data_IF_196967144439
#
_entry.id   IF_196967144439
#
_cell.length_a   1.000
_cell.length_b   1.000
_cell.length_c   1.000
_cell.angle_alpha   90.00
_cell.angle_beta   90.00
_cell.angle_gamma   90.00
#
_symmetry.space_group_name_H-M   'P 1'
#
loop_
_entity.id
_entity.type
_entity.pdbx_description
1 polymer ?
#
# COMPACT_ATOMS: atom_id res chain seq x y z
N UNK A 1 -24.84 42.63 10.43
CA UNK A 1 -23.62 42.04 11.01
C UNK A 1 -23.94 41.30 11.44
N UNK A 2 -24.16 39.96 11.44
CA UNK A 2 -23.76 38.87 12.58
C UNK A 2 -23.05 37.58 12.28
N UNK A 3 -21.75 37.38 12.29
CA UNK A 3 -20.90 36.38 11.77
C UNK A 3 -20.87 35.22 12.08
N UNK A 4 -21.39 34.04 11.32
CA UNK A 4 -21.57 32.79 11.21
C UNK A 4 -21.46 32.32 10.18
N UNK A 5 -20.11 33.10 8.97
CA UNK A 5 -19.62 31.99 7.89
C UNK A 5 -18.53 30.89 8.53
N UNK A 6 -18.90 29.66 8.13
CA UNK A 6 -19.00 28.79 8.56
C UNK A 6 -17.32 28.36 8.70
N UNK A 7 -16.74 28.07 10.06
CA UNK A 7 -15.80 26.86 10.01
C UNK A 7 -16.61 26.26 9.81
N UNK A 8 -16.76 25.69 8.71
CA UNK A 8 -16.51 24.06 8.33
C UNK A 8 -14.52 23.73 8.16
N UNK A 9 -14.15 23.23 9.22
CA UNK A 9 -12.95 22.76 9.20
C UNK A 9 -12.88 22.28 8.06
N UNK A 10 -12.12 22.25 6.77
CA UNK A 10 -12.44 21.76 5.70
C UNK A 10 -10.75 20.69 5.47
N UNK A 11 -11.93 19.55 6.24
CA UNK A 11 -11.07 18.45 6.70
C UNK A 11 -10.31 17.84 5.12
N UNK A 12 -10.04 17.90 4.24
CA UNK A 12 -9.54 17.98 2.98
C UNK A 12 -8.35 18.46 2.76
N UNK A 13 -8.14 19.95 3.89
CA UNK A 13 -6.83 20.19 3.62
C UNK A 13 -5.98 20.19 4.92
N UNK A 14 -6.20 19.40 5.19
CA UNK A 14 -5.80 18.26 6.78
C UNK A 14 -5.54 16.77 6.31
N UNK A 15 -6.52 16.23 5.48
CA UNK A 15 -6.30 14.79 5.32
C UNK A 15 -5.39 14.65 4.26
N UNK A 16 -4.35 13.38 4.95
CA UNK A 16 -3.50 12.68 3.41
C UNK A 16 -4.75 11.68 3.20
N UNK A 17 -3.94 11.53 1.60
CA UNK A 17 -4.50 10.42 0.61
C UNK A 17 -3.78 8.95 1.03
N UNK A 18 -3.89 7.93 0.65
CA UNK A 18 -3.52 6.83 0.51
C UNK A 18 -1.91 6.90 -0.42
N UNK A 19 -2.38 7.89 -1.34
CA UNK A 19 -1.30 7.63 -1.93
C UNK A 19 0.23 8.74 -1.79
N UNK A 20 -0.33 9.94 -1.19
CA UNK A 20 0.78 11.08 -0.26
C UNK A 20 1.45 9.98 0.70
N UNK A 21 0.35 9.07 1.19
CA UNK A 21 1.21 8.18 2.14
C UNK A 21 2.43 7.36 1.88
N UNK A 22 1.60 6.55 0.81
CA UNK A 22 2.89 6.05 0.16
C UNK A 22 3.92 6.53 -0.96
N UNK A 23 3.62 7.69 -1.38
CA UNK A 23 4.95 8.85 -1.78
C UNK A 23 6.12 8.70 -0.80
N UNK A 24 5.32 9.92 0.84
CA UNK A 24 6.09 9.83 1.71
C UNK A 24 7.29 8.89 2.22
N UNK A 25 6.12 7.46 2.19
CA UNK A 25 7.24 6.21 2.57
C UNK A 25 8.00 6.01 1.57
N UNK A 26 7.68 6.08 -0.11
CA UNK A 26 8.57 5.55 -0.81
C UNK A 26 10.13 6.57 -1.22
N UNK A 27 9.90 7.71 -0.48
CA UNK A 27 10.62 8.80 -0.81
C UNK A 27 11.39 8.74 0.77
N UNK A 28 11.19 8.18 1.69
CA UNK A 28 11.68 7.73 2.80
C UNK A 28 12.78 6.58 2.35
N UNK A 29 12.30 5.53 1.63
CA UNK A 29 13.09 4.18 1.66
C UNK A 29 13.71 4.77 0.24
N UNK A 30 13.90 5.46 -0.74
CA UNK A 30 14.77 6.12 -1.18
C UNK A 30 16.21 6.83 -1.24
N UNK A 31 15.46 7.85 -0.42
CA UNK A 31 16.82 8.47 0.67
C UNK A 31 17.59 7.40 1.30
N UNK A 32 17.35 6.02 1.72
CA UNK A 32 18.28 5.21 1.93
C UNK A 32 19.02 4.26 0.96
N UNK A 33 18.28 4.25 0.11
CA UNK A 33 18.69 3.46 -1.39
C UNK A 33 19.11 4.19 -2.62
N UNK A 34 18.71 5.07 -2.62
CA UNK A 34 19.20 6.26 -4.05
C UNK A 34 18.41 5.56 -5.16
N UNK A 35 17.57 4.94 -5.57
CA UNK A 35 16.34 5.26 -6.73
C UNK A 35 15.12 4.74 -6.61
N UNK A 36 14.41 5.68 -7.43
CA UNK A 36 12.77 5.67 -7.30
C UNK A 36 12.36 5.32 -9.09
N UNK A 37 12.05 4.51 -9.13
CA UNK A 37 11.23 4.45 -11.00
C UNK A 37 9.60 4.43 -10.38
N UNK A 38 9.03 5.50 -11.24
CA UNK A 38 7.91 6.02 -11.68
C UNK A 38 7.30 5.00 -12.17
N UNK A 39 6.14 3.75 -11.67
CA UNK A 39 5.48 3.16 -12.60
C UNK A 39 4.43 3.64 -12.47
N UNK A 40 3.62 3.03 -13.56
CA UNK A 40 2.45 4.23 -14.34
C UNK A 40 1.25 4.19 -14.20
N UNK A 41 0.48 5.08 -13.96
CA UNK A 41 -0.57 5.48 -13.35
C UNK A 41 -2.04 4.58 -13.61
N UNK A 42 -2.57 3.68 -12.21
CA UNK A 42 -3.65 3.40 -11.93
C UNK A 42 -3.85 2.84 -11.06
N UNK A 43 -4.42 3.06 -10.03
CA UNK A 43 -5.22 2.77 -8.46
C UNK A 43 -3.78 2.22 -7.33
N UNK A 44 -3.22 3.35 -7.06
CA UNK A 44 -3.07 2.88 -5.52
C UNK A 44 -1.66 1.91 -5.48
N UNK A 45 -0.65 1.92 -6.09
CA UNK A 45 0.43 1.21 -5.99
C UNK A 45 1.92 1.84 -6.32
N UNK A 46 2.41 2.45 -5.51
CA UNK A 46 4.28 2.73 -5.09
C UNK A 46 5.01 1.91 -5.73
N UNK A 47 5.32 1.36 -6.97
CA UNK A 47 6.44 0.41 -7.05
C UNK A 47 7.93 0.61 -7.11
N UNK A 48 8.80 0.63 -5.94
CA UNK A 48 10.02 0.48 -5.93
C UNK A 48 10.73 -0.26 -6.43
N UNK A 49 11.63 0.07 -7.31
CA UNK A 49 11.82 -1.76 -7.96
C UNK A 49 13.45 -1.09 -8.17
N UNK A 50 14.17 -2.18 -8.16
CA UNK A 50 15.57 -2.58 -8.39
C UNK A 50 15.48 -3.37 -9.64
N UNK A 51 16.39 -2.64 -10.18
CA UNK A 51 17.24 -3.55 -11.53
C UNK A 51 18.47 -4.55 -11.24
N UNK A 52 18.11 -5.70 -11.05
CA UNK A 52 19.14 -6.84 -11.19
C UNK A 52 19.32 -6.58 -12.64
N UNK A 53 20.90 -6.50 -12.77
CA UNK A 53 21.49 -6.73 -14.05
C UNK A 53 20.55 -8.06 -14.37
N UNK A 54 19.94 -8.50 -15.78
CA UNK A 54 18.92 -9.35 -16.24
C UNK A 54 19.91 -10.66 -16.33
N UNK A 55 19.48 -11.32 -15.14
CA UNK A 55 20.09 -12.74 -15.39
C UNK A 55 19.31 -13.39 -16.31
N UNK A 56 20.28 -14.19 -16.86
CA UNK A 56 20.26 -15.16 -17.69
C UNK A 56 19.66 -16.57 -16.90
N UNK A 57 18.99 -17.24 -18.02
CA UNK A 57 18.64 -18.58 -17.94
C UNK A 57 19.77 -19.46 -16.94
N UNK A 58 21.19 -19.27 -17.51
CA UNK A 58 22.17 -20.46 -17.06
C UNK A 58 22.45 -19.72 -15.86
N UNK A 59 22.66 -18.66 -15.70
CA UNK A 59 22.46 -17.59 -13.98
C UNK A 59 21.74 -18.52 -13.13
N UNK A 60 20.38 -18.96 -13.45
CA UNK A 60 19.44 -19.51 -12.36
C UNK A 60 19.49 -20.55 -12.67
N UNK A 61 19.88 -21.63 -13.51
CA UNK A 61 19.80 -23.02 -13.57
C UNK A 61 21.13 -23.11 -12.21
N UNK A 62 22.92 -22.58 -12.64
CA UNK A 62 23.70 -22.88 -11.83
C UNK A 62 23.60 -22.24 -10.47
N UNK A 63 22.69 -21.20 -10.09
CA UNK A 63 22.20 -21.38 -8.57
C UNK A 63 20.99 -22.29 -8.14
N UNK A 64 20.97 -23.16 -8.78
CA UNK A 64 20.49 -24.51 -8.29
C UNK A 64 18.95 -24.44 -8.70
N UNK A 65 18.21 -23.90 -9.36
CA UNK A 65 16.49 -24.07 -9.97
C UNK A 65 16.49 -24.77 -11.29
N UNK A 66 15.57 -25.90 -10.75
CA UNK A 66 14.99 -26.92 -12.05
C UNK A 66 14.43 -26.06 -13.16
N UNK A 67 14.95 -26.17 -14.32
CA UNK A 67 14.49 -25.44 -15.49
C UNK A 67 13.96 -26.98 -16.21
N UNK A 68 12.40 -26.63 -16.62
CA UNK A 68 11.84 -27.15 -17.40
C UNK A 68 11.12 -26.14 -18.85
N UNK A 69 11.73 -26.50 -19.62
CA UNK A 69 11.69 -25.18 -21.33
C UNK A 69 10.63 -26.47 -22.03
N UNK A 70 10.02 -25.34 -22.91
CA UNK A 70 9.68 -26.00 -24.37
C UNK A 70 9.29 -25.14 -25.39
N UNK A 71 9.19 -25.18 -26.57
CA UNK A 71 9.40 -24.06 -27.69
C UNK A 71 8.51 -22.60 -27.42
N UNK A 72 7.56 -22.64 -26.06
CA UNK A 72 6.67 -21.92 -25.76
C UNK A 72 7.18 -20.94 -24.61
N UNK A 73 7.42 -21.59 -23.33
CA UNK A 73 7.67 -21.48 -21.94
C UNK A 73 9.03 -22.34 -21.50
N UNK A 74 9.32 -21.50 -20.77
CA UNK A 74 10.24 -22.26 -19.36
C UNK A 74 10.11 -22.04 -17.63
N UNK A 75 9.59 -23.09 -16.97
CA UNK A 75 9.53 -22.98 -15.93
C UNK A 75 10.78 -23.59 -15.16
N UNK A 76 10.70 -22.50 -14.20
CA UNK A 76 11.59 -23.07 -12.95
C UNK A 76 11.06 -23.76 -11.80
N UNK A 77 11.56 -24.52 -11.35
CA UNK A 77 10.61 -25.21 -9.82
C UNK A 77 11.63 -24.38 -9.20
N UNK A 78 10.73 -24.25 -7.55
CA UNK A 78 11.62 -23.75 -6.30
C UNK A 78 11.55 -24.53 -5.39
N UNK A 79 12.46 -25.45 -4.77
CA UNK A 79 12.45 -26.84 -3.82
C UNK A 79 11.35 -27.28 -2.71
N UNK A 80 10.15 -25.75 -3.04
CA UNK A 80 9.31 -26.00 -2.08
C UNK A 80 8.04 -26.18 -2.64
N UNK A 81 8.46 -26.37 -3.67
CA UNK A 81 6.48 -26.79 -5.17
C UNK A 81 5.57 -25.46 -5.10
N UNK A 82 6.77 -24.01 -5.24
CA UNK A 82 6.49 -23.32 -6.47
C UNK A 82 6.78 -22.98 -7.83
N UNK A 83 6.39 -22.71 -8.73
CA UNK A 83 6.65 -23.05 -10.20
C UNK A 83 6.39 -21.58 -10.40
N UNK A 84 7.66 -21.11 -11.46
CA UNK A 84 7.84 -19.69 -12.43
C UNK A 84 7.60 -19.73 -13.54
N UNK A 85 6.46 -19.39 -14.50
CA UNK A 85 6.38 -19.75 -15.46
C UNK A 85 6.74 -18.40 -16.31
N UNK A 86 7.84 -18.46 -17.61
CA UNK A 86 8.19 -17.05 -18.13
C UNK A 86 7.84 -17.73 -19.45
N UNK A 87 7.01 -17.22 -20.52
CA UNK A 87 6.99 -17.34 -21.73
C UNK A 87 7.65 -16.68 -22.69
N UNK A 88 8.03 -17.49 -24.00
CA UNK A 88 9.34 -17.20 -25.02
C UNK A 88 8.00 -16.28 -26.02
N UNK A 89 8.94 -15.02 -26.01
CA UNK A 89 7.73 -14.49 -27.65
C UNK A 89 8.71 -14.74 -28.67
N UNK A 90 8.47 -15.34 -29.81
CA UNK A 90 8.66 -15.15 -31.10
C UNK A 90 9.89 -14.96 -31.12
N UNK A 91 10.11 -13.56 -31.08
CA UNK A 91 11.25 -12.78 -31.74
C UNK A 91 12.67 -12.49 -30.57
N UNK A 92 12.38 -12.89 -29.16
CA UNK A 92 13.02 -12.85 -27.82
C UNK A 92 14.01 -13.69 -27.67
N UNK A 93 15.18 -14.53 -28.49
CA UNK A 93 15.92 -15.42 -27.95
C UNK A 93 16.16 -15.72 -26.94
N UNK A 94 15.91 -16.44 -25.71
CA UNK A 94 16.96 -16.75 -24.58
C UNK A 94 16.99 -16.06 -23.02
N UNK A 95 17.05 -14.93 -23.77
CA UNK A 95 17.13 -13.76 -22.15
C UNK A 95 15.68 -13.51 -21.78
N UNK A 96 15.39 -14.46 -20.83
CA UNK A 96 14.69 -14.00 -19.39
C UNK A 96 14.92 -13.19 -18.79
N UNK A 97 14.42 -12.19 -17.96
CA UNK A 97 14.83 -10.92 -17.30
C UNK A 97 13.97 -10.61 -16.30
N UNK A 98 14.30 -10.81 -14.93
CA UNK A 98 13.59 -10.59 -13.64
C UNK A 98 13.70 -9.33 -12.91
N UNK A 99 12.83 -8.64 -13.23
CA UNK A 99 13.15 -7.29 -12.28
C UNK A 99 12.41 -7.74 -10.32
N UNK A 100 13.26 -7.18 -9.38
CA UNK A 100 12.99 -7.14 -8.23
C UNK A 100 12.30 -5.82 -8.27
N UNK A 101 10.92 -5.98 -7.41
CA UNK A 101 10.38 -4.52 -6.76
C UNK A 101 9.85 -4.98 -5.57
N UNK A 102 9.52 -3.71 -5.09
CA UNK A 102 8.76 -3.76 -3.58
C UNK A 102 7.36 -2.98 -3.71
N UNK A 103 6.14 -3.42 -3.63
CA UNK A 103 4.60 -2.96 -3.71
C UNK A 103 4.77 -2.54 -2.47
N UNK A 104 4.90 -1.15 -2.24
CA UNK A 104 4.27 -0.31 -1.06
C UNK A 104 2.87 -0.65 -0.68
N UNK A 105 2.40 -0.76 0.48
CA UNK A 105 0.91 -1.00 0.81
C UNK A 105 0.81 -0.31 2.18
N UNK A 106 -0.51 0.46 2.52
CA UNK A 106 -0.59 0.76 4.10
C UNK A 106 -1.24 -0.87 4.64
N UNK A 107 -0.86 -0.38 5.91
CA UNK A 107 -1.03 -1.19 7.22
C UNK A 107 -1.40 -0.52 8.71
N UNK A 108 -2.63 -0.59 8.81
CA UNK A 108 -3.24 -0.27 9.86
C UNK A 108 -2.79 -0.74 10.84
N UNK A 109 -2.06 -2.06 10.97
CA UNK A 109 -2.00 -3.09 12.16
C UNK A 109 -0.39 -2.51 12.67
N UNK A 110 0.27 -2.19 11.86
CA UNK A 110 1.95 -2.23 11.81
C UNK A 110 1.93 -0.42 11.98
N UNK A 111 0.30 -0.28 11.57
CA UNK A 111 0.92 1.96 12.10
C UNK A 111 2.10 2.36 10.81
N UNK A 112 2.13 1.81 9.79
CA UNK A 112 3.12 2.12 8.63
C UNK A 112 2.46 1.47 7.18
N UNK A 113 3.89 2.21 6.19
CA UNK A 113 3.59 1.03 4.94
C UNK A 113 4.78 0.66 5.27
N UNK A 114 3.57 -0.59 4.91
CA UNK A 114 4.65 -2.15 4.67
C UNK A 114 5.13 -2.40 3.07
N UNK A 115 6.50 -3.05 2.80
CA UNK A 115 6.83 -2.90 1.71
C UNK A 115 6.79 -4.51 1.11
N UNK A 116 6.54 -4.95 0.40
CA UNK A 116 5.71 -6.45 0.14
C UNK A 116 6.89 -6.67 -1.03
N UNK A 117 7.63 -7.38 -1.04
CA UNK A 117 8.38 -8.29 -2.31
C UNK A 117 7.94 -8.82 -3.21
N UNK A 118 7.99 -8.68 -4.69
CA UNK A 118 8.21 -9.02 -5.55
C UNK A 118 8.83 -8.82 -6.78
N UNK A 119 9.18 -10.07 -7.08
CA UNK A 119 9.62 -10.18 -8.25
C UNK A 119 9.17 -10.08 -9.65
N UNK A 120 9.05 -9.72 -10.90
CA UNK A 120 8.55 -9.43 -12.28
C UNK A 120 9.50 -10.11 -12.98
N UNK A 121 8.77 -10.96 -14.13
CA UNK A 121 9.14 -11.77 -15.39
C UNK A 121 9.07 -10.83 -16.39
N UNK A 122 9.89 -10.64 -17.21
CA UNK A 122 9.59 -9.98 -19.05
C UNK A 122 7.92 -10.45 -19.39
N UNK A 123 7.62 -11.49 -19.25
CA UNK A 123 6.14 -11.76 -19.80
C UNK A 123 4.76 -12.87 -19.28
N UNK A 124 5.37 -13.28 -17.91
CA UNK A 124 4.35 -14.09 -17.14
C UNK A 124 5.20 -13.64 -15.63
N UNK A 125 4.09 -13.68 -15.22
CA UNK A 125 4.43 -13.23 -13.44
C UNK A 125 3.63 -14.25 -12.59
N UNK A 126 4.11 -14.90 -11.63
CA UNK A 126 3.39 -15.95 -11.14
C UNK A 126 1.87 -15.30 -9.82
N UNK A 127 0.87 -15.90 -10.24
CA UNK A 127 -0.03 -15.20 -9.52
C UNK A 127 -0.27 -14.97 -8.04
N UNK A 128 0.26 -16.22 -7.32
CA UNK A 128 0.22 -15.91 -5.35
C UNK A 128 1.87 -15.09 -5.21
N UNK A 129 1.29 -14.15 -4.29
CA UNK A 129 2.41 -13.86 -3.44
C UNK A 129 3.68 -14.61 -2.70
N UNK A 130 3.49 -15.97 -2.23
CA UNK A 130 4.35 -16.52 -1.96
C UNK A 130 5.20 -17.14 -2.99
N UNK A 131 4.91 -17.58 -4.24
CA UNK A 131 5.94 -17.54 -5.53
C UNK A 131 6.65 -16.27 -5.64
N UNK A 132 6.21 -14.97 -6.26
CA UNK A 132 6.94 -13.36 -5.95
C UNK A 132 7.94 -13.45 -4.94
N UNK A 133 7.94 -14.08 -3.44
CA UNK A 133 8.54 -14.20 -2.23
C UNK A 133 9.63 -15.29 -2.15
N UNK A 134 9.30 -16.04 -2.45
CA UNK A 134 10.81 -17.29 -2.80
C UNK A 134 11.23 -16.73 -3.67
N UNK A 135 10.90 -16.48 -4.83
CA UNK A 135 11.99 -15.65 -6.12
C UNK A 135 12.73 -14.90 -5.52
N UNK A 136 12.32 -13.67 -5.21
CA UNK A 136 12.42 -12.61 -4.59
C UNK A 136 13.46 -12.96 -3.25
N UNK A 137 13.46 -14.25 -2.53
CA UNK A 137 14.58 -14.25 -1.34
C UNK A 137 15.75 -14.82 -2.47
N UNK A 138 15.30 -15.80 -3.18
CA UNK A 138 16.26 -16.49 -4.08
C UNK A 138 16.95 -15.70 -4.87
N UNK A 139 16.66 -15.26 -5.44
CA UNK A 139 17.44 -13.54 -6.22
C UNK A 139 18.15 -12.64 -5.48
N UNK A 140 17.69 -12.61 -4.08
CA UNK A 140 18.65 -11.75 -2.90
C UNK A 140 19.67 -12.70 -2.60
N UNK A 141 19.65 -14.00 -2.25
CA UNK A 141 20.90 -14.83 -1.85
C UNK A 141 21.79 -15.39 -2.98
N UNK A 142 22.03 -15.09 -4.33
CA UNK A 142 22.48 -15.26 -5.17
C UNK A 142 23.00 -13.89 -5.56
N UNK A 143 22.72 -12.66 -4.90
CA UNK A 143 23.40 -11.17 -5.10
C UNK A 143 23.32 -10.69 -3.93
N UNK A 144 24.53 -11.31 -3.06
CA UNK A 144 25.02 -10.56 -1.46
C UNK A 144 25.43 -9.15 -1.98
N UNK A 145 25.85 -8.02 -2.84
CA UNK A 145 26.03 -7.06 -3.45
C UNK A 145 25.11 -6.52 -3.34
N UNK A 146 23.63 -6.95 -3.67
CA UNK A 146 22.68 -6.34 -3.58
C UNK A 146 22.38 -5.45 -2.56
N UNK A 147 21.58 -4.02 -2.35
CA UNK A 147 21.51 -2.96 -1.59
C UNK A 147 21.22 -3.75 -0.43
N UNK A 148 21.65 -3.23 0.73
CA UNK A 148 20.93 -3.92 2.30
C UNK A 148 19.37 -3.80 2.49
N UNK A 149 18.31 -2.92 1.68
CA UNK A 149 16.70 -3.29 1.30
C UNK A 149 16.26 -3.90 0.99
N UNK A 150 17.06 -4.67 -0.27
CA UNK A 150 16.74 -5.64 -1.08
C UNK A 150 17.53 -7.27 -0.13
N UNK A 151 18.51 -6.75 0.93
CA UNK A 151 18.07 -8.51 1.71
C UNK A 151 17.46 -7.91 2.59
N UNK A 152 17.67 -7.31 3.33
CA UNK A 152 15.86 -6.88 4.23
C UNK A 152 14.66 -7.11 3.90
N UNK A 153 14.25 -6.79 3.01
CA UNK A 153 13.27 -7.74 2.20
C UNK A 153 13.04 -8.71 2.05
N UNK A 154 14.12 -9.36 1.40
CA UNK A 154 14.16 -11.02 1.72
C UNK A 154 13.88 -11.52 2.32
N UNK A 155 14.78 -11.50 3.73
CA UNK A 155 14.80 -11.62 5.12
C UNK A 155 13.21 -11.67 5.97
N UNK A 156 13.15 -10.37 5.84
CA UNK A 156 11.81 -9.98 6.69
C UNK A 156 10.81 -9.15 5.96
N UNK A 157 9.78 -8.67 6.31
CA UNK A 157 9.01 -7.69 6.46
C UNK A 157 9.31 -6.43 6.97
N UNK A 158 9.69 -5.79 5.79
CA UNK A 158 9.91 -4.06 5.95
C UNK A 158 8.58 -3.61 6.13
N UNK A 159 8.37 -2.16 7.17
CA UNK A 159 7.72 -1.76 7.17
C UNK A 159 7.99 -0.50 7.72
N UNK A 160 7.53 1.05 6.80
CA UNK A 160 8.04 2.10 7.47
C UNK A 160 6.59 2.68 8.23
N UNK A 161 7.14 3.05 9.20
CA UNK A 161 6.13 3.27 10.32
C UNK A 161 5.84 4.61 10.41
N UNK A 162 4.50 4.97 10.68
CA UNK A 162 3.83 6.35 10.61
C UNK A 162 5.28 7.55 11.58
N UNK A 163 5.45 7.05 12.59
CA UNK A 163 6.46 7.97 13.49
C UNK A 163 8.04 8.30 12.82
N UNK A 164 8.07 7.41 12.22
CA UNK A 164 9.08 7.41 10.95
C UNK A 164 9.28 8.11 10.22
N UNK A 165 8.22 8.84 9.49
CA UNK A 165 8.01 10.00 8.28
C UNK A 165 7.29 10.86 9.36
N UNK A 166 7.58 11.10 10.84
CA UNK A 166 6.77 12.17 11.76
C UNK A 166 5.24 12.33 11.61
N UNK A 167 4.40 11.38 11.49
CA UNK A 167 2.93 11.18 11.41
C UNK A 167 2.69 10.26 12.34
N UNK A 168 3.44 9.79 13.49
CA UNK A 168 3.37 8.91 14.55
C UNK A 168 1.67 8.98 14.88
N UNK A 169 1.29 10.11 14.92
CA UNK A 169 -0.22 9.75 15.46
C UNK A 169 -1.51 10.14 14.69
N UNK A 170 -1.23 9.78 13.08
CA UNK A 170 -2.31 9.50 12.11
C UNK A 170 -2.82 8.36 12.34
N UNK A 171 -4.65 8.68 11.80
CA UNK A 171 -5.47 7.35 12.03
C UNK A 171 -6.59 8.22 10.71
N UNK A 172 -6.66 6.64 10.55
CA UNK A 172 -7.56 6.60 9.25
C UNK A 172 -8.99 6.96 9.71
N UNK A 173 -9.93 8.18 8.77
CA UNK A 173 -11.47 8.42 9.54
C UNK A 173 -12.11 7.10 9.86
N UNK A 174 -11.96 6.24 9.17
CA UNK A 174 -13.10 4.86 9.60
C UNK A 174 -12.33 4.84 11.40
N UNK A 175 -11.11 4.80 11.29
CA UNK A 175 -10.98 4.37 12.72
C UNK A 175 -11.19 5.62 13.70
N UNK A 176 -10.77 6.74 13.25
CA UNK A 176 -11.35 7.65 14.01
C UNK A 176 -13.07 7.78 15.12
N UNK A 177 -13.39 7.43 13.39
CA UNK A 177 -14.73 7.50 13.91
C UNK A 177 -15.46 6.06 14.63
N UNK A 178 -14.86 5.27 14.52
CA UNK A 178 -15.08 4.10 15.10
C UNK A 178 -14.75 4.17 16.95
N UNK A 179 -13.78 4.68 17.04
CA UNK A 179 -13.34 4.97 18.62
C UNK A 179 -13.82 6.70 19.00
N UNK A 180 -14.80 7.28 18.05
CA UNK A 180 -15.98 8.15 18.33
C UNK A 180 -17.25 7.38 18.84
N UNK A 181 -17.55 6.73 18.60
CA UNK A 181 -18.86 5.53 18.42
C UNK A 181 -18.87 5.02 19.65
N UNK A 182 -17.50 4.26 19.97
CA UNK A 182 -17.13 3.25 21.34
C UNK A 182 -18.05 1.86 21.19
N UNK A 183 -18.22 1.64 20.17
CA UNK A 183 -19.45 0.71 20.09
C UNK A 183 -20.85 0.87 19.96
N UNK A 184 -20.99 1.70 19.93
CA UNK A 184 -22.20 2.47 19.42
C UNK A 184 -23.02 2.23 18.43
N UNK A 185 -23.65 0.87 17.89
CA UNK A 185 -24.33 0.22 16.41
C UNK A 185 -24.91 1.75 16.24
N UNK A 186 -26.22 1.91 17.04
CA UNK A 186 -27.20 3.16 16.33
C UNK A 186 -26.27 4.21 15.80
N UNK A 187 -25.15 4.70 16.56
CA UNK A 187 -24.39 5.65 15.70
C UNK A 187 -23.80 5.42 14.43
N UNK A 188 -23.14 3.95 14.19
CA UNK A 188 -22.47 3.08 13.54
C UNK A 188 -23.49 2.55 12.13
N UNK A 189 -24.71 2.64 12.17
CA UNK A 189 -25.48 2.32 11.80
C UNK A 189 -26.15 3.37 11.18
N UNK A 190 -26.64 4.69 11.75
CA UNK A 190 -26.35 5.99 11.42
C UNK A 190 -25.84 6.56 10.37
N UNK A 191 -24.30 6.56 10.45
CA UNK A 191 -23.24 7.30 9.60
C UNK A 191 -23.11 6.70 8.43
N UNK A 192 -23.99 5.00 7.94
CA UNK A 192 -24.26 4.46 6.85
C UNK A 192 -25.33 4.62 6.19
N UNK A 193 -26.28 5.32 6.99
CA UNK A 193 -27.65 5.83 6.26
C UNK A 193 -27.60 7.08 5.02
N UNK A 194 -28.90 7.19 4.58
CA UNK A 194 -28.94 8.26 4.13
C UNK A 194 -29.23 9.47 4.71
N UNK A 195 -29.57 9.44 6.33
CA UNK A 195 -29.31 10.45 7.23
C UNK A 195 -28.28 10.73 7.51
N UNK A 196 -26.74 10.56 7.57
CA UNK A 196 -25.92 10.01 8.00
C UNK A 196 -25.34 11.78 7.72
N UNK A 197 -25.22 13.11 9.58
CA UNK A 197 -24.70 13.97 9.56
C UNK A 197 -23.30 14.33 9.19
N UNK A 198 -22.20 12.96 9.41
CA UNK A 198 -21.43 12.78 9.42
C UNK A 198 -20.21 13.69 8.74
N UNK A 199 -19.79 14.69 8.49
CA UNK A 199 -18.91 15.45 8.09
C UNK A 199 -17.69 15.82 8.47
N UNK A 200 -16.24 15.10 7.99
CA UNK A 200 -16.30 14.05 6.45
C UNK A 200 -17.49 12.82 7.01
N UNK A 201 -17.76 12.55 6.01
CA UNK A 201 -18.27 10.84 6.07
C UNK A 201 -17.29 9.59 6.41
N UNK A 202 -17.56 9.25 7.16
CA UNK A 202 -16.67 7.57 7.36
C UNK A 202 -16.60 6.35 6.63
N UNK A 203 -18.15 6.49 5.85
CA UNK A 203 -18.05 5.34 4.78
C UNK A 203 -18.09 6.01 3.45
N UNK A 204 -17.81 7.21 2.96
CA UNK A 204 -18.60 7.31 1.63
C UNK A 204 -17.41 6.85 0.35
N UNK A 205 -18.59 6.02 -0.35
CA UNK A 205 -18.40 5.11 -1.34
C UNK A 205 -18.26 5.71 -2.84
N UNK A 206 -18.72 7.35 -2.59
CA UNK A 206 -18.98 8.11 -3.88
C UNK A 206 -17.63 8.96 -4.62
N UNK A 207 -16.36 9.04 -3.29
CA UNK A 207 -14.87 9.95 -3.63
C UNK A 207 -14.12 8.60 -3.96
N UNK A 208 -13.73 8.90 -4.85
CA UNK A 208 -12.09 8.19 -4.90
C UNK A 208 -10.97 8.71 -3.98
N UNK A 209 -11.29 9.34 -2.98
CA UNK A 209 -10.77 9.81 -2.28
C UNK A 209 -11.13 8.80 -0.56
N UNK A 210 -11.18 7.67 -0.91
CA UNK A 210 -11.51 6.43 -0.23
C UNK A 210 -9.96 6.14 1.12
N UNK A 211 -9.30 7.00 1.02
CA UNK A 211 -8.59 6.82 1.96
C UNK A 211 -7.74 7.91 2.85
N UNK A 212 -8.64 8.55 3.05
CA UNK A 212 -8.44 9.75 4.48
C UNK A 212 -8.19 9.81 5.56
N UNK A 213 -6.46 9.93 5.70
CA UNK A 213 -6.13 9.65 6.86
C UNK A 213 -5.69 11.13 7.74
N UNK A 214 -6.14 11.50 9.02
CA UNK A 214 -6.09 12.83 9.38
C UNK A 214 -4.89 12.64 10.54
N UNK A 215 -4.28 13.78 10.13
CA UNK A 215 -3.01 14.33 11.14
C UNK A 215 -3.35 14.26 12.49
N UNK A 216 -2.92 14.06 13.83
CA UNK A 216 -3.03 14.49 14.89
C UNK A 216 -3.83 15.35 15.89
N UNK A 217 -3.12 16.42 15.02
CA UNK A 217 -3.31 18.00 14.87
C UNK A 217 -4.42 18.19 14.45
N UNK A 218 -5.06 17.43 13.51
CA UNK A 218 -6.45 18.18 13.43
C UNK A 218 -7.93 16.97 13.25
N UNK A 219 -7.58 15.92 14.65
CA UNK A 219 -8.06 14.91 14.95
C UNK A 219 -9.57 15.67 16.08
N UNK A 220 -8.58 16.64 17.12
CA UNK A 220 -9.90 17.11 18.22
C UNK A 220 -10.92 18.05 16.85
N UNK A 221 -10.47 18.47 15.80
CA UNK A 221 -11.50 19.14 15.21
C UNK A 221 -12.30 18.35 14.06
N UNK A 222 -11.92 17.10 14.30
CA UNK A 222 -13.04 16.29 13.56
C UNK A 222 -14.00 15.71 13.98
N UNK A 223 -13.73 15.89 15.49
CA UNK A 223 -14.42 15.15 16.42
C UNK A 223 -15.24 15.93 17.35
N UNK A 224 -14.64 17.26 17.41
CA UNK A 224 -16.39 18.15 17.81
C UNK A 224 -16.87 18.49 16.60
N UNK A 225 -16.39 18.36 14.85
CA UNK A 225 -17.43 18.60 14.08
C UNK A 225 -18.50 17.65 14.21
N UNK A 226 -18.10 16.42 14.19
CA UNK A 226 -18.85 14.91 14.29
C UNK A 226 -20.25 15.18 15.59
N UNK A 227 -19.51 15.60 16.54
CA UNK A 227 -20.45 15.89 17.77
C UNK A 227 -21.40 17.04 17.98
N UNK A 228 -21.03 18.17 17.03
CA UNK A 228 -21.82 19.38 16.64
C UNK A 228 -23.04 18.38 15.64
N UNK A 229 -22.77 17.92 14.79
CA UNK A 229 -23.56 17.71 13.50
C UNK A 229 -24.55 16.32 14.13
N UNK A 230 -24.21 15.57 14.98
CA UNK A 230 -25.12 14.71 15.92
C UNK A 230 -25.91 15.32 16.78
N UNK A 231 -25.41 16.17 17.13
CA UNK A 231 -26.47 17.50 18.05
C UNK A 231 -27.61 17.86 17.18
N UNK A 232 -27.03 18.52 16.05
CA UNK A 232 -28.05 19.71 15.18
C UNK A 232 -28.69 18.54 14.79
N UNK A 233 -28.95 17.19 14.51
CA UNK A 233 -29.56 16.36 13.77
C UNK A 233 -31.17 15.74 14.98
N UNK A 234 -30.74 15.85 16.27
CA UNK A 234 -31.46 15.39 17.79
C UNK A 234 -32.04 16.43 17.53
N UNK A 235 -31.81 17.57 17.70
CA UNK A 235 -32.67 18.78 17.93
C UNK A 235 -33.79 18.89 16.92
N UNK A 236 -33.42 18.24 15.29
CA UNK A 236 -34.05 18.91 14.30
C UNK A 236 -34.99 18.05 14.72
N UNK A 237 -34.89 16.44 15.00
CA UNK A 237 -35.81 15.14 14.83
C UNK A 237 -36.47 15.70 16.42
N UNK A 238 -36.36 16.11 17.12
CA UNK A 238 -36.94 16.41 18.58
C UNK A 238 -38.02 17.57 18.29
N UNK A 239 -38.35 18.21 17.41
CA UNK A 239 -38.62 19.19 16.65
C UNK A 239 -40.26 18.97 15.58
N UNK A 240 -40.10 17.81 15.74
CA UNK A 240 -41.27 17.41 15.18
C UNK A 240 -41.80 15.96 15.82
#
# INVERSE_FOLDING_TARGET
MDTKQHELIDCNRTALTSSQLLERAAQFVAALTMELHEGSRGRTKTIVTYPLAGLDRTAMENAGLRSESNSRMTTFALDNGGYWNFRHDHEHTDQITIALSAIASISETDRGVAFIPCAHGTFLSPADNESHRRMFRFLASIHPEAPDIVQKLAQDRVVVRWSEIGLGGIRSIERLFSEFCKGNETLRRLAISILNPFSPNPFSRDNVEEDRFIEESAQPNVLAGWRRQLHELCSRLSAY
#
